data_IF_467196791679
#
_entry.id   IF_467196791679
#
_cell.length_a   1.000
_cell.length_b   1.000
_cell.length_c   1.000
_cell.angle_alpha   90.00
_cell.angle_beta   90.00
_cell.angle_gamma   90.00
#
_symmetry.space_group_name_H-M   'P 1'
#
loop_
_entity.id
_entity.type
_entity.pdbx_description
1 polymer ?
#
# COMPACT_ATOMS: atom_id res chain seq x y z
N UNK A 1 -17.12 2.93 7.61
CA UNK A 1 -16.31 1.64 7.64
C UNK A 1 -14.89 2.72 6.74
N UNK A 2 -13.81 3.09 7.28
CA UNK A 2 -12.67 3.64 6.77
C UNK A 2 -11.66 2.21 5.86
N UNK A 3 -11.12 2.32 5.06
CA UNK A 3 -10.34 1.11 4.59
C UNK A 3 -9.49 0.26 5.35
N UNK A 4 -8.80 0.89 6.84
CA UNK A 4 -8.01 -0.10 7.62
C UNK A 4 -9.15 -0.75 7.92
N UNK A 5 -10.26 -0.25 8.96
CA UNK A 5 -11.54 -1.01 9.69
C UNK A 5 -11.93 -1.96 8.22
N UNK A 6 -11.43 -1.96 7.33
CA UNK A 6 -12.40 -3.36 6.63
C UNK A 6 -11.28 -4.13 6.44
N UNK A 7 -9.70 -4.07 6.14
CA UNK A 7 -9.15 -4.76 6.41
C UNK A 7 -8.97 -5.85 7.46
N UNK A 8 -9.22 -5.28 8.81
CA UNK A 8 -9.42 -6.15 10.24
C UNK A 8 -10.64 -7.00 10.08
N UNK A 9 -11.59 -6.44 9.54
CA UNK A 9 -13.13 -7.28 9.32
C UNK A 9 -13.11 -8.11 8.28
N UNK A 10 -12.16 -8.02 7.22
CA UNK A 10 -12.86 -8.66 6.10
C UNK A 10 -11.51 -9.39 5.58
N UNK A 11 -10.30 -8.90 5.93
CA UNK A 11 -9.07 -9.31 5.05
C UNK A 11 -7.96 -10.52 6.00
N UNK A 12 -7.92 -11.30 5.76
CA UNK A 12 -6.83 -12.24 6.42
C UNK A 12 -5.32 -11.59 6.40
N UNK A 13 -4.67 -11.10 7.55
CA UNK A 13 -3.46 -10.65 7.10
C UNK A 13 -2.25 -11.49 8.22
N UNK A 14 -2.54 -13.14 8.34
CA UNK A 14 -1.90 -13.66 9.27
C UNK A 14 -0.57 -13.86 8.73
N UNK A 15 -0.03 -13.33 7.67
CA UNK A 15 1.38 -13.16 7.03
C UNK A 15 2.07 -11.92 7.02
N UNK A 16 1.36 -11.48 7.64
CA UNK A 16 2.18 -9.85 8.06
C UNK A 16 2.13 -9.29 8.80
N UNK A 17 3.08 -8.34 9.50
CA UNK A 17 3.33 -7.96 10.75
C UNK A 17 2.30 -7.06 10.95
N UNK A 18 1.89 -6.49 10.41
CA UNK A 18 1.01 -4.84 10.83
C UNK A 18 0.42 -4.26 9.41
N UNK A 19 -0.34 -3.85 9.14
CA UNK A 19 -1.42 -3.04 8.23
C UNK A 19 -0.71 -1.74 8.33
N UNK A 20 -0.28 -1.14 7.47
CA UNK A 20 -0.10 0.57 7.54
C UNK A 20 -1.05 0.79 7.08
N UNK A 21 -1.14 2.29 7.82
CA UNK A 21 -2.55 3.41 7.67
C UNK A 21 -1.85 4.55 6.56
N UNK A 22 -2.08 3.74 5.52
CA UNK A 22 -1.52 4.39 4.15
C UNK A 22 -2.20 3.95 2.94
N UNK A 23 -2.91 4.40 2.26
CA UNK A 23 -3.48 3.80 1.11
C UNK A 23 -3.52 4.27 -0.14
N UNK A 24 -2.68 3.53 -1.35
CA UNK A 24 -1.99 4.29 -2.79
C UNK A 24 -3.63 4.11 -3.94
N UNK A 25 -3.50 4.89 -4.40
CA UNK A 25 -4.53 4.98 -5.32
C UNK A 25 -3.99 4.89 -7.05
N UNK A 26 -2.83 5.47 -6.89
CA UNK A 26 -1.93 5.13 -8.46
C UNK A 26 -0.63 5.18 -8.60
N UNK A 27 0.39 4.54 -9.26
CA UNK A 27 1.88 4.59 -9.28
C UNK A 27 2.41 4.75 -10.91
N UNK A 28 3.06 5.49 -10.77
CA UNK A 28 4.30 5.60 -11.79
C UNK A 28 5.61 5.78 -11.80
N UNK A 29 5.91 4.65 -12.81
CA UNK A 29 7.59 4.35 -12.53
C UNK A 29 7.76 3.79 -11.06
N UNK A 30 9.11 4.11 -10.80
CA UNK A 30 9.41 3.71 -9.26
C UNK A 30 8.30 4.82 -7.96
N UNK A 31 7.73 5.64 -8.20
CA UNK A 31 6.80 6.73 -7.27
C UNK A 31 5.17 5.55 -7.09
N UNK A 32 4.83 5.96 -5.59
CA UNK A 32 3.66 5.55 -5.58
C UNK A 32 2.61 6.73 -4.80
N UNK A 33 1.79 7.02 -5.15
CA UNK A 33 0.87 8.18 -4.48
C UNK A 33 -0.29 7.86 -3.81
N UNK A 34 -0.31 8.27 -2.41
CA UNK A 34 -1.71 8.68 -1.80
C UNK A 34 -2.61 8.97 -2.15
N UNK A 35 -4.49 8.99 -1.30
CA UNK A 35 -5.35 9.67 -1.31
C UNK A 35 -5.25 10.99 -1.28
N UNK A 36 -4.40 11.50 -0.60
CA UNK A 36 -4.03 12.64 -0.88
C UNK A 36 -3.10 13.45 -1.58
N UNK A 37 -2.65 12.51 -2.90
CA UNK A 37 -1.29 13.30 -3.54
C UNK A 37 -0.12 12.54 -2.77
N UNK A 38 0.09 12.49 -2.56
CA UNK A 38 1.59 12.24 -1.42
C UNK A 38 2.10 11.52 -1.87
N UNK A 39 3.33 11.83 -2.87
CA UNK A 39 4.54 10.78 -3.55
C UNK A 39 5.45 10.32 -2.50
N UNK A 40 5.35 8.94 -2.90
CA UNK A 40 6.41 8.06 -1.61
C UNK A 40 7.42 7.41 -2.92
N UNK A 41 9.03 6.76 -2.92
CA UNK A 41 9.42 6.04 -3.81
C UNK A 41 9.28 4.48 -3.30
N UNK A 42 9.03 4.06 -3.98
CA UNK A 42 8.95 2.27 -3.37
C UNK A 42 9.84 1.48 -3.82
N UNK A 43 11.05 1.67 -2.79
CA UNK A 43 12.06 1.06 -2.51
C UNK A 43 12.51 -0.71 -2.14
N UNK A 44 11.01 -1.24 -2.13
CA UNK A 44 10.90 -2.48 -2.24
C UNK A 44 10.34 -3.03 -3.57
N UNK A 45 9.68 -2.53 -4.93
CA UNK A 45 9.44 -3.07 -5.64
C UNK A 45 8.28 -3.79 -5.87
N UNK A 46 7.28 -3.46 -4.63
CA UNK A 46 5.92 -4.85 -4.59
C UNK A 46 6.54 -7.03 -4.02
N UNK A 47 7.92 -6.50 -3.59
CA UNK A 47 9.06 -7.48 -2.86
C UNK A 47 9.30 -7.90 -4.35
N UNK A 48 9.81 -6.86 -4.61
CA UNK A 48 10.53 -6.87 -6.46
C UNK A 48 10.13 -7.45 -7.29
N UNK A 49 8.70 -7.59 -7.23
CA UNK A 49 7.96 -8.07 -8.87
C UNK A 49 8.08 -6.99 -9.44
N UNK A 50 7.97 -5.27 -9.29
CA UNK A 50 7.65 -4.48 -9.73
C UNK A 50 9.36 -3.98 -10.70
N UNK A 51 9.29 -4.38 -11.71
CA UNK A 51 10.45 -3.67 -12.30
C UNK A 51 9.98 -2.15 -13.11
N UNK A 52 10.16 -1.54 -12.77
CA UNK A 52 9.74 -0.11 -13.17
C UNK A 52 11.03 0.93 -14.74
#
# INVERSE_FOLDING_TARGET
>A
MNTVEKYDNYVNISMVAAVQPVVFDHAEGAMVYDEDGRRFIDCFAGIAVTAA
#
